data_IF_334479094731
#
_entry.id   IF_334479094731
#
_cell.length_a   1.000
_cell.length_b   1.000
_cell.length_c   1.000
_cell.angle_alpha   90.00
_cell.angle_beta   90.00
_cell.angle_gamma   90.00
#
_symmetry.space_group_name_H-M   'P 1'
#
loop_
_entity.id
_entity.type
_entity.pdbx_description
1 polymer ?
#
# COMPACT_ATOMS: atom_id res chain seq x y z
N UNK A 1 19.99 1.30 -2.66
CA UNK A 1 21.04 2.22 -2.60
C UNK A 1 20.66 3.25 -1.81
N UNK A 2 21.36 3.46 -0.86
CA UNK A 2 21.55 4.75 0.38
C UNK A 2 22.08 5.73 0.42
N UNK A 3 21.83 6.31 0.80
CA UNK A 3 22.68 7.77 0.51
C UNK A 3 24.11 7.89 1.50
N UNK A 4 23.68 7.41 2.75
CA UNK A 4 25.05 7.40 3.40
C UNK A 4 25.71 6.05 3.24
N UNK A 5 25.77 5.16 2.13
CA UNK A 5 26.23 3.91 1.79
C UNK A 5 26.14 2.88 3.63
N UNK A 6 25.06 2.75 3.59
CA UNK A 6 23.94 1.94 5.05
C UNK A 6 23.74 0.85 4.45
N UNK A 7 23.85 -0.19 5.02
CA UNK A 7 23.55 -1.43 5.09
C UNK A 7 21.98 -1.82 4.62
N UNK A 8 20.99 -0.86 5.45
CA UNK A 8 19.68 -0.48 4.64
C UNK A 8 18.94 -1.24 5.96
N UNK A 9 17.72 -1.52 5.60
CA UNK A 9 16.43 -2.41 6.29
C UNK A 9 17.09 -3.85 6.84
N UNK A 10 17.03 -4.28 8.13
CA UNK A 10 17.58 -5.44 8.42
C UNK A 10 15.98 -6.08 9.86
N UNK A 11 15.84 -6.98 9.89
CA UNK A 11 14.47 -7.27 10.64
C UNK A 11 15.11 -7.22 11.95
N UNK A 12 15.90 -7.02 12.52
CA UNK A 12 16.73 -7.28 14.12
C UNK A 12 16.32 -5.94 14.47
N UNK A 13 16.11 -4.70 13.46
CA UNK A 13 16.15 -3.59 14.41
C UNK A 13 14.51 -3.28 15.09
N UNK A 14 14.69 -2.72 16.35
CA UNK A 14 13.73 -2.68 18.08
C UNK A 14 13.47 -1.36 17.30
N UNK A 15 11.80 -1.65 17.41
CA UNK A 15 10.63 0.06 17.99
C UNK A 15 11.34 0.62 18.80
N UNK A 16 11.70 1.65 18.49
CA UNK A 16 12.28 3.06 19.73
C UNK A 16 11.02 3.87 19.77
N UNK A 17 10.38 4.14 21.06
CA UNK A 17 9.78 5.24 21.60
C UNK A 17 10.08 6.74 21.16
N UNK A 18 9.34 7.50 20.43
CA UNK A 18 9.70 8.84 20.41
C UNK A 18 10.13 9.62 21.22
N UNK A 19 9.73 9.90 22.38
CA UNK A 19 10.07 10.36 23.43
C UNK A 19 10.63 10.46 24.53
N UNK A 20 10.42 8.64 24.67
CA UNK A 20 11.56 7.99 25.96
C UNK A 20 12.45 7.74 25.27
N UNK A 21 13.04 7.34 24.13
CA UNK A 21 14.33 6.34 23.56
C UNK A 21 14.01 4.96 24.26
N UNK A 22 12.69 4.72 24.37
CA UNK A 22 12.78 3.26 25.28
C UNK A 22 13.05 2.93 24.17
N UNK A 23 13.56 1.08 24.35
CA UNK A 23 13.26 -0.27 23.04
C UNK A 23 12.00 -0.76 23.23
N UNK A 24 10.98 -0.99 22.25
CA UNK A 24 10.12 -1.92 22.42
C UNK A 24 10.46 -3.00 22.30
N UNK A 25 10.36 -4.20 23.08
CA UNK A 25 10.37 -5.67 22.29
C UNK A 25 9.83 -5.94 20.93
N UNK A 26 9.35 -5.06 20.06
CA UNK A 26 9.02 -5.10 18.88
C UNK A 26 9.69 -4.89 17.82
N UNK A 27 9.45 -6.07 16.94
CA UNK A 27 10.53 -5.48 15.69
C UNK A 27 9.98 -4.41 14.55
N UNK A 28 11.25 -3.59 14.22
CA UNK A 28 10.29 -2.59 13.00
C UNK A 28 10.02 -2.85 11.32
N UNK A 29 8.93 -2.82 10.95
CA UNK A 29 8.44 -3.67 9.46
C UNK A 29 8.91 -2.87 8.85
N UNK A 30 9.49 -3.54 7.54
CA UNK A 30 9.92 -2.69 6.71
C UNK A 30 9.27 -1.48 6.12
N UNK A 31 8.20 -1.31 6.07
CA UNK A 31 7.13 -0.78 5.80
C UNK A 31 7.31 0.29 6.82
N UNK A 32 7.77 0.43 7.95
CA UNK A 32 7.66 1.18 9.28
C UNK A 32 8.86 2.49 8.35
N UNK A 33 9.80 1.57 8.57
CA UNK A 33 11.30 1.57 8.56
C UNK A 33 11.53 2.69 6.97
N UNK A 34 10.79 2.55 6.03
CA UNK A 34 10.65 3.17 4.61
C UNK A 34 9.67 4.26 4.92
N UNK A 35 8.69 3.80 5.53
CA UNK A 35 7.98 4.86 5.67
C UNK A 35 8.68 6.31 6.63
N UNK A 36 9.09 5.92 8.07
CA UNK A 36 10.22 7.00 8.57
C UNK A 36 11.25 7.56 7.88
N UNK A 37 11.97 7.21 6.59
CA UNK A 37 12.74 7.55 6.01
C UNK A 37 12.22 8.47 4.70
N UNK A 38 10.97 8.54 4.26
CA UNK A 38 10.29 9.21 3.46
C UNK A 38 9.72 10.49 4.03
N UNK A 39 9.55 10.19 5.55
CA UNK A 39 8.58 11.29 6.02
C UNK A 39 9.42 12.88 5.85
N UNK A 40 8.72 14.13 5.77
CA UNK A 40 9.59 15.34 5.86
C UNK A 40 9.38 15.75 7.48
N UNK A 41 10.73 16.36 7.47
CA UNK A 41 10.94 16.80 9.15
C UNK A 41 11.94 18.05 8.80
N UNK A 42 12.27 18.62 9.84
CA UNK A 42 13.28 19.89 10.29
C UNK A 42 14.35 19.68 10.10
N UNK A 43 15.06 18.14 10.35
CA UNK A 43 16.19 17.57 9.84
C UNK A 43 16.49 18.01 7.90
N UNK A 44 17.79 17.86 7.70
CA UNK A 44 17.39 17.30 6.10
C UNK A 44 17.14 16.02 5.65
N UNK A 45 16.29 15.98 4.65
CA UNK A 45 16.07 14.86 4.12
C UNK A 45 16.25 14.63 2.69
N UNK A 46 17.30 14.48 2.42
CA UNK A 46 17.93 14.27 1.40
C UNK A 46 17.73 13.69 0.25
N UNK A 47 17.44 12.24 0.77
CA UNK A 47 16.59 11.33 0.01
C UNK A 47 15.44 11.77 -1.30
N UNK A 48 14.71 13.11 -0.59
CA UNK A 48 13.54 13.64 -0.89
C UNK A 48 13.64 14.46 -1.99
N UNK A 49 15.35 15.07 -2.07
CA UNK A 49 16.00 15.65 -2.98
C UNK A 49 16.77 15.23 -4.49
N UNK A 50 16.28 13.65 -4.52
CA UNK A 50 17.48 13.57 -5.19
C UNK A 50 15.97 13.53 -6.51
N UNK A 51 15.11 13.61 -7.04
CA UNK A 51 14.18 13.73 -8.30
C UNK A 51 13.95 12.79 -8.50
N UNK A 52 14.56 12.25 -10.10
CA UNK A 52 14.48 10.70 -10.77
C UNK A 52 15.20 9.94 -9.76
N UNK A 53 16.04 9.76 -9.14
CA UNK A 53 16.39 8.78 -7.90
C UNK A 53 15.68 8.20 -7.45
N UNK A 54 14.59 9.27 -6.34
CA UNK A 54 14.15 9.11 -5.29
C UNK A 54 12.61 8.21 -5.92
N UNK A 55 12.28 8.47 -7.06
CA UNK A 55 11.57 7.26 -7.81
C UNK A 55 11.75 6.10 -7.77
N UNK A 56 13.21 5.96 -8.41
CA UNK A 56 14.03 4.29 -8.59
C UNK A 56 13.65 3.77 -7.02
N UNK A 57 14.20 4.82 -6.14
CA UNK A 57 14.15 4.19 -4.80
C UNK A 57 13.00 3.58 -4.19
N UNK A 58 12.36 4.37 -4.20
CA UNK A 58 10.47 4.50 -4.19
C UNK A 58 10.11 2.88 -4.43
N UNK A 59 10.08 2.27 -5.76
CA UNK A 59 9.55 1.33 -6.66
C UNK A 59 10.72 -0.03 -5.69
N UNK A 60 11.94 0.47 -5.66
CA UNK A 60 12.24 -0.57 -5.37
C UNK A 60 12.15 -0.81 -3.94
N UNK A 61 12.29 -0.07 -2.86
CA UNK A 61 11.59 -0.21 -1.61
C UNK A 61 10.66 -0.90 -1.16
N UNK A 62 8.87 -0.35 -2.24
CA UNK A 62 8.28 -1.24 -2.03
C UNK A 62 8.14 -2.54 -2.66
N UNK A 63 8.86 -2.78 -3.64
CA UNK A 63 9.27 -4.40 -4.41
C UNK A 63 10.10 -5.17 -3.16
N UNK A 64 10.87 -4.36 -1.97
CA UNK A 64 11.53 -5.06 -1.22
C UNK A 64 9.97 -5.53 0.17
N UNK A 65 9.44 -4.32 0.47
CA UNK A 65 7.79 -4.27 1.30
C UNK A 65 7.33 -5.92 0.78
N UNK A 66 6.79 -5.36 -0.68
CA UNK A 66 6.26 -6.41 -1.07
C UNK A 66 6.42 -8.03 -1.02
N UNK A 67 7.45 -8.33 -1.25
CA UNK A 67 8.32 -9.39 -1.12
C UNK A 67 8.57 -9.90 0.26
N UNK A 68 8.70 -9.50 1.43
CA UNK A 68 8.66 -9.54 2.78
C UNK A 68 6.97 -10.03 2.71
N UNK A 69 6.26 -9.15 2.47
CA UNK A 69 4.91 -9.29 2.90
C UNK A 69 4.64 -10.94 2.27
N UNK A 70 4.92 -11.20 0.95
CA UNK A 70 4.76 -12.56 0.44
C UNK A 70 5.51 -13.93 1.21
N UNK A 71 6.28 -13.48 1.42
CA UNK A 71 7.60 -14.25 2.39
C UNK A 71 6.59 -14.66 3.40
N UNK A 72 6.19 -13.78 4.54
CA UNK A 72 5.20 -13.88 5.52
C UNK A 72 4.19 -14.89 5.28
N UNK A 73 3.44 -14.44 3.81
CA UNK A 73 2.04 -15.22 3.90
C UNK A 73 2.85 -16.81 3.12
N UNK A 74 3.55 -16.47 2.86
CA UNK A 74 4.29 -18.31 2.50
C UNK A 74 4.58 -19.05 3.55
N UNK A 75 5.11 -18.34 4.82
CA UNK A 75 5.99 -19.19 5.63
C UNK A 75 4.71 -19.15 6.83
N UNK A 76 3.41 -18.39 6.89
CA UNK A 76 2.54 -18.44 7.87
C UNK A 76 1.19 -18.80 7.68
N UNK A 77 1.50 -19.64 6.57
CA UNK A 77 0.23 -20.17 5.62
C UNK A 77 -0.89 -21.05 6.68
N UNK A 78 -0.19 -22.03 7.65
CA UNK A 78 -1.24 -23.03 8.76
C UNK A 78 -2.04 -21.75 9.66
N UNK A 79 -1.20 -20.69 10.13
CA UNK A 79 -2.07 -19.88 11.17
C UNK A 79 -3.06 -19.19 10.08
N UNK A 80 -2.79 -18.96 8.41
CA UNK A 80 -3.89 -18.25 8.04
C UNK A 80 -5.22 -18.69 7.78
N UNK A 81 -4.92 -20.72 8.17
CA UNK A 81 -5.60 -21.41 7.99
C UNK A 81 -6.50 -21.28 6.89
N UNK A 82 -4.94 -21.74 5.82
CA UNK A 82 -5.26 -22.13 4.70
C UNK A 82 -5.85 -23.63 4.45
N UNK A 83 -5.48 -24.69 5.57
CA UNK A 83 -5.78 -25.58 5.63
C UNK A 83 -7.87 -25.96 5.31
N UNK A 84 -8.26 -24.95 5.86
CA UNK A 84 -9.79 -24.43 5.56
C UNK A 84 -10.34 -24.36 3.99
N UNK A 85 -9.14 -23.97 3.22
CA UNK A 85 -9.63 -24.18 1.49
C UNK A 85 -9.52 -25.25 0.67
N UNK A 86 -9.32 -26.11 1.15
CA UNK A 86 -9.34 -27.71 0.90
C UNK A 86 -10.25 -28.02 -0.46
N UNK A 87 -11.08 -27.64 -0.70
CA UNK A 87 -12.18 -27.14 -1.89
C UNK A 87 -11.50 -26.37 -3.27
N UNK A 88 -10.84 -25.45 -3.06
CA UNK A 88 -9.66 -24.89 -3.79
C UNK A 88 -8.08 -25.33 -4.33
N UNK A 89 -7.82 -25.64 -3.26
CA UNK A 89 -6.83 -26.93 -3.46
C UNK A 89 -7.45 -28.11 -4.31
N UNK A 90 -8.10 -29.08 -4.30
CA UNK A 90 -8.47 -30.56 -4.95
C UNK A 90 -9.20 -29.77 -5.88
N UNK A 91 -9.11 -28.83 -6.64
CA UNK A 91 -9.86 -27.89 -7.90
C UNK A 91 -8.86 -27.97 -8.69
N UNK A 92 -7.80 -27.33 -8.22
CA UNK A 92 -6.75 -26.75 -9.47
C UNK A 92 -5.87 -27.80 -9.28
N UNK A 93 -5.94 -28.95 -7.95
CA UNK A 93 -4.79 -30.08 -8.47
C UNK A 93 -5.58 -31.20 -9.62
N UNK A 94 -6.90 -30.87 -9.49
CA UNK A 94 -7.33 -31.88 -10.39
C UNK A 94 -7.39 -31.15 -12.38
N UNK A 95 -7.23 -30.38 -12.04
CA UNK A 95 -6.74 -29.17 -13.76
C UNK A 95 -5.07 -29.34 -14.58
N UNK A 96 -4.18 -29.96 -13.10
CA UNK A 96 -2.99 -29.58 -13.80
C UNK A 96 -1.61 -31.12 -13.83
N UNK A 97 -0.98 -31.21 -14.61
CA UNK A 97 0.11 -31.91 -13.70
C UNK A 97 1.33 -32.34 -13.09
N UNK A 98 0.35 -33.41 -12.29
CA UNK A 98 1.18 -33.33 -10.53
C UNK A 98 2.94 -33.42 -10.68
N UNK A 99 3.54 -33.47 -11.89
CA UNK A 99 5.03 -33.07 -12.28
C UNK A 99 5.58 -31.90 -11.97
N UNK A 100 4.51 -30.87 -12.17
CA UNK A 100 5.26 -29.48 -12.16
C UNK A 100 4.83 -28.48 -10.92
N UNK A 101 4.77 -29.14 -9.26
CA UNK A 101 4.12 -28.58 -8.25
C UNK A 101 5.33 -28.09 -7.76
N UNK A 102 5.93 -26.67 -8.05
CA UNK A 102 6.24 -26.22 -6.61
C UNK A 102 5.52 -26.48 -5.32
N UNK A 103 6.17 -25.57 -4.83
CA UNK A 103 4.45 -25.46 -3.35
C UNK A 103 3.74 -24.42 -3.88
N UNK A 104 2.83 -25.26 -3.76
CA UNK A 104 1.08 -23.95 -3.69
C UNK A 104 1.00 -22.99 -2.54
N UNK A 105 1.18 -21.88 -2.58
CA UNK A 105 0.68 -21.08 -1.87
C UNK A 105 -0.49 -20.30 -2.26
N UNK A 106 -1.66 -19.99 -1.17
CA UNK A 106 -2.32 -19.57 -0.94
C UNK A 106 -2.55 -18.20 -0.74
N UNK A 107 -2.84 -17.36 -1.58
CA UNK A 107 -2.99 -15.65 -0.97
C UNK A 107 -4.58 -15.60 -0.26
N UNK A 108 -4.49 -14.87 0.93
CA UNK A 108 -5.43 -14.25 1.58
C UNK A 108 -6.08 -13.27 0.85
N UNK A 109 -7.56 -13.09 0.40
CA UNK A 109 -8.42 -12.15 -0.14
C UNK A 109 -7.82 -10.69 0.55
N UNK A 110 -7.46 -10.49 1.67
CA UNK A 110 -6.66 -9.71 1.97
C UNK A 110 -5.72 -8.45 1.31
N UNK A 111 -5.06 -9.68 0.83
CA UNK A 111 -3.70 -9.49 -0.24
C UNK A 111 -4.54 -8.74 -1.42
N UNK A 112 -4.06 -7.54 -1.85
CA UNK A 112 -4.52 -6.54 -2.90
C UNK A 112 -4.25 -6.89 -4.35
N UNK A 113 -4.65 -6.53 -4.80
CA UNK A 113 -4.60 -7.43 -6.51
C UNK A 113 -4.67 -9.02 -6.91
N UNK A 114 -4.68 -9.82 -5.55
CA UNK A 114 -5.19 -11.16 -5.74
C UNK A 114 -6.87 -11.53 -6.69
N UNK A 115 -6.70 -12.57 -7.79
CA UNK A 115 -7.94 -12.91 -7.85
C UNK A 115 -9.07 -12.86 -6.68
N UNK A 116 -8.76 -13.47 -5.83
CA UNK A 116 -9.96 -13.67 -4.42
C UNK A 116 -10.12 -12.04 -3.94
N UNK A 117 -9.43 -11.51 -3.88
CA UNK A 117 -9.40 -9.92 -3.50
C UNK A 117 -10.51 -9.38 -4.58
N UNK A 118 -10.47 -9.31 -5.77
CA UNK A 118 -11.28 -9.13 -6.85
C UNK A 118 -12.73 -8.98 -6.92
N UNK A 119 -12.56 -10.15 -6.76
CA UNK A 119 -13.74 -11.35 -6.74
C UNK A 119 -14.69 -11.27 -5.81
N UNK A 120 -13.82 -11.27 -4.53
CA UNK A 120 -14.92 -11.02 -2.98
C UNK A 120 -14.97 -9.28 -2.87
N UNK A 121 -14.48 -8.58 -3.32
CA UNK A 121 -15.10 -7.44 -3.46
C UNK A 121 -16.07 -6.70 -4.06
N UNK A 122 -15.92 -7.19 -5.57
CA UNK A 122 -17.68 -7.27 -6.22
C UNK A 122 -18.09 -8.05 -5.98
N UNK A 123 -18.13 -9.51 -5.97
CA UNK A 123 -19.41 -9.83 -5.03
C UNK A 123 -20.58 -9.73 -4.12
N UNK A 124 -19.17 -9.02 -2.69
CA UNK A 124 -19.86 -8.41 -1.69
C UNK A 124 -20.25 -6.70 -1.45
N UNK A 125 -19.96 -6.22 -2.59
CA UNK A 125 -20.53 -5.26 -3.06
C UNK A 125 -22.14 -5.35 -3.77
N UNK A 126 -22.17 -6.10 -4.68
CA UNK A 126 -23.09 -6.32 -5.51
C UNK A 126 -24.22 -6.79 -4.46
N UNK A 127 -23.65 -8.15 -3.62
CA UNK A 127 -24.50 -8.68 -2.85
C UNK A 127 -25.28 -7.49 -1.61
N UNK A 128 -24.87 -6.87 -1.22
CA UNK A 128 -25.09 -5.99 0.33
C UNK A 128 -25.63 -4.94 -0.55
N UNK A 129 -24.87 -4.07 -1.45
CA UNK A 129 -25.08 -2.90 -2.19
C UNK A 129 -25.77 -3.06 -3.60
N UNK A 130 -26.37 -4.15 -4.13
CA UNK A 130 -27.08 -3.87 -4.61
C UNK A 130 -26.47 -3.52 -6.56
N UNK A 131 -27.19 -3.53 -7.46
CA UNK A 131 -26.28 -3.13 -8.68
C UNK A 131 -25.76 -1.62 -8.66
N UNK A 132 -24.44 -1.34 -9.01
CA UNK A 132 -23.94 0.34 -9.28
C UNK A 132 -24.62 0.90 -10.01
N UNK A 133 -25.50 2.13 -9.69
CA UNK A 133 -26.13 3.25 -9.94
C UNK A 133 -25.01 4.14 -10.66
N UNK A 134 -23.98 4.35 -10.31
CA UNK A 134 -23.32 5.80 -10.41
C UNK A 134 -21.59 4.93 -10.48
N UNK A 135 -21.21 5.30 -11.77
CA UNK A 135 -20.20 5.81 -11.80
C UNK A 135 -18.91 7.34 -12.20
N UNK A 136 -18.31 7.62 -10.75
CA UNK A 136 -17.28 8.44 -10.39
C UNK A 136 -16.43 8.64 -11.18
N UNK A 137 -15.53 9.51 -12.13
CA UNK A 137 -14.29 9.39 -12.27
C UNK A 137 -13.75 11.11 -11.60
N UNK A 138 -12.62 11.15 -10.77
CA UNK A 138 -12.38 11.87 -10.37
C UNK A 138 -10.79 12.31 -10.90
N UNK A 139 -10.73 13.27 -11.78
CA UNK A 139 -9.53 13.60 -12.36
C UNK A 139 -8.80 15.10 -11.22
N UNK A 140 -7.40 14.58 -11.18
CA UNK A 140 -7.11 15.98 -10.49
C UNK A 140 -5.91 16.83 -11.36
N UNK A 141 -5.78 18.16 -11.05
CA UNK A 141 -4.78 18.80 -11.60
C UNK A 141 -3.58 19.25 -10.93
N UNK A 142 -2.63 18.53 -10.91
CA UNK A 142 -1.34 18.51 -10.38
C UNK A 142 -1.17 20.10 -10.32
N UNK A 143 -1.41 21.52 -11.46
CA UNK A 143 -0.95 22.55 -11.03
C UNK A 143 -2.11 23.25 -9.87
N UNK A 144 -2.07 22.59 -8.81
CA UNK A 144 -2.87 23.36 -7.50
C UNK A 144 -1.93 23.85 -6.85
N UNK A 145 -2.12 24.93 -5.43
CA UNK A 145 -1.13 25.85 -4.99
C UNK A 145 -1.05 25.24 -4.12
N UNK A 146 -1.50 24.04 -3.45
CA UNK A 146 -1.21 23.03 -2.93
C UNK A 146 0.25 22.64 -3.26
N UNK A 147 0.34 21.90 -4.41
CA UNK A 147 1.65 21.48 -5.00
C UNK A 147 2.88 22.52 -4.80
N UNK A 148 2.62 23.60 -5.40
CA UNK A 148 3.12 25.19 -5.30
C UNK A 148 3.98 25.10 -4.00
N UNK A 149 3.10 25.48 -2.91
CA UNK A 149 3.78 25.73 -1.62
C UNK A 149 4.87 24.42 -0.90
N UNK A 150 4.31 23.68 -1.71
CA UNK A 150 5.06 22.25 -1.13
C UNK A 150 6.25 21.51 -1.53
N UNK A 151 6.43 22.00 -2.75
CA UNK A 151 7.30 21.21 -3.52
C UNK A 151 8.92 22.81 -3.66
N UNK A 152 10.07 22.20 -3.41
CA UNK A 152 11.12 22.66 -2.88
C UNK A 152 12.12 23.21 -4.34
N UNK A 153 12.34 24.35 -3.96
CA UNK A 153 13.25 25.13 -5.00
C UNK A 153 13.97 24.32 -5.95
N UNK A 154 14.05 24.37 -7.01
CA UNK A 154 14.46 23.61 -8.01
C UNK A 154 13.78 22.29 -8.62
N UNK A 155 12.86 21.39 -7.78
CA UNK A 155 11.81 20.09 -8.44
C UNK A 155 10.76 21.06 -8.92
N UNK A 156 10.54 19.95 -9.52
CA UNK A 156 9.53 19.95 -10.72
C UNK A 156 8.26 18.82 -9.95
N UNK A 157 6.91 19.37 -9.74
CA UNK A 157 5.56 18.40 -9.46
C UNK A 157 6.01 17.16 -10.08
N UNK A 158 6.95 16.94 -10.85
CA UNK A 158 6.88 15.03 -11.72
C UNK A 158 8.22 14.56 -11.26
N UNK A 159 8.90 15.51 -10.29
CA UNK A 159 10.01 14.83 -8.65
C UNK A 159 9.52 14.33 -8.14
N UNK A 160 8.33 14.78 -7.66
CA UNK A 160 7.38 14.94 -6.22
C UNK A 160 6.29 13.98 -6.08
N UNK A 161 6.24 12.55 -6.79
CA UNK A 161 4.91 12.02 -6.97
C UNK A 161 4.20 11.62 -5.37
N UNK A 162 4.85 11.53 -5.26
CA UNK A 162 4.49 11.50 -3.09
C UNK A 162 3.67 12.34 -3.09
N UNK A 163 3.87 13.83 -2.95
CA UNK A 163 3.42 15.18 -3.11
C UNK A 163 2.01 14.98 -3.86
N UNK A 164 2.19 14.65 -5.35
CA UNK A 164 0.63 14.38 -6.28
C UNK A 164 -0.05 13.38 -5.32
N UNK A 165 0.06 12.05 -5.07
CA UNK A 165 -0.78 11.20 -4.48
C UNK A 165 -1.00 11.56 -3.15
N UNK A 166 -0.72 12.73 -2.21
CA UNK A 166 -0.60 13.06 -1.06
C UNK A 166 -2.02 13.80 -1.32
N UNK A 167 -1.60 14.97 -1.99
CA UNK A 167 -2.74 15.94 -2.72
C UNK A 167 -4.16 15.61 -2.95
N UNK A 168 -3.77 14.33 -3.86
CA UNK A 168 -4.72 13.93 -4.72
C UNK A 168 -5.57 13.31 -3.69
N UNK A 169 -5.29 12.31 -2.42
CA UNK A 169 -5.82 11.30 -1.55
C UNK A 169 -6.76 12.66 -1.04
N UNK A 170 -6.15 13.37 -0.30
CA UNK A 170 -6.79 14.81 0.60
C UNK A 170 -7.77 15.33 0.06
N UNK A 171 -7.88 15.79 -1.21
CA UNK A 171 -9.05 16.16 -2.30
C UNK A 171 -10.34 15.13 -2.16
N UNK A 172 -9.82 13.75 -2.55
CA UNK A 172 -10.32 13.14 -2.91
C UNK A 172 -11.28 12.83 -1.98
N UNK A 173 -10.45 12.37 -0.29
CA UNK A 173 -11.27 12.42 0.98
C UNK A 173 -11.88 13.57 1.33
N UNK A 174 -11.88 14.87 0.82
CA UNK A 174 -12.60 15.60 1.40
C UNK A 174 -13.82 16.47 0.23
N UNK A 175 -13.85 15.69 -1.30
CA UNK A 175 -14.81 15.32 -2.39
C UNK A 175 -15.62 14.09 -1.63
N UNK A 176 -15.41 13.05 -1.38
CA UNK A 176 -16.42 11.86 -1.03
C UNK A 176 -17.02 12.49 0.52
N UNK A 177 -16.44 13.15 1.27
CA UNK A 177 -17.20 14.15 2.32
C UNK A 177 -18.61 14.62 1.55
N UNK A 178 -18.26 15.40 0.63
CA UNK A 178 -19.27 16.56 0.20
C UNK A 178 -20.16 15.42 -0.13
N UNK A 179 -20.20 14.46 -0.84
CA UNK A 179 -20.79 13.71 -1.43
C UNK A 179 -22.06 13.05 -0.54
N UNK A 180 -21.50 12.57 0.43
CA UNK A 180 -21.76 11.58 1.27
C UNK A 180 -22.65 12.81 2.54
N UNK A 181 -21.76 13.63 3.08
CA UNK A 181 -22.48 14.23 4.35
C UNK A 181 -23.23 15.39 3.40
N UNK A 182 -22.74 16.05 2.33
CA UNK A 182 -24.08 17.05 1.58
C UNK A 182 -24.89 16.32 1.08
N UNK A 183 -25.12 15.00 0.96
CA UNK A 183 -26.45 14.13 0.64
C UNK A 183 -26.42 14.61 -1.02
N UNK A 184 -25.68 14.78 -1.12
CA UNK A 184 -25.88 15.36 -3.16
C UNK A 184 -26.10 14.67 -3.92
N UNK A 185 -26.61 12.82 -3.82
CA UNK A 185 -27.01 11.88 -4.16
C UNK A 185 -28.34 11.50 -3.72
N UNK A 186 -29.05 12.24 -2.29
CA UNK A 186 -29.65 11.88 -1.82
C UNK A 186 -29.18 10.93 -0.40
N UNK A 187 -29.62 10.23 0.62
CA UNK A 187 -29.25 9.51 1.85
C UNK A 187 -29.44 7.58 1.17
N UNK A 188 -28.09 7.57 1.53
CA UNK A 188 -27.47 5.78 0.94
C UNK A 188 -28.34 5.62 2.39
N UNK A 189 -28.90 4.19 1.97
CA UNK A 189 -29.87 3.34 2.18
C UNK A 189 -28.70 2.50 2.30
N UNK A 190 -28.25 2.17 3.60
CA UNK A 190 -27.42 0.47 3.83
C UNK A 190 -28.03 0.01 4.06
#
# INVERSE_FOLDING_TARGET
MFPHCEDGYGINFNQVEPVTSNQINKTVSAMSFYAYRLMVRSTENRLLNYRQLLHQYLVDMYAKIEAERLLFIRLNQTKLRVDEYIHLKDAITNDSDPANHGKLVILPSTFTGCPRNMHEDAITYVGHGGKPSLLIIYTFNPNCKEMAQNVTNGQSKTDRHDLVARIFLKKLIKFMNVLIKGQVFCSVKY
#
